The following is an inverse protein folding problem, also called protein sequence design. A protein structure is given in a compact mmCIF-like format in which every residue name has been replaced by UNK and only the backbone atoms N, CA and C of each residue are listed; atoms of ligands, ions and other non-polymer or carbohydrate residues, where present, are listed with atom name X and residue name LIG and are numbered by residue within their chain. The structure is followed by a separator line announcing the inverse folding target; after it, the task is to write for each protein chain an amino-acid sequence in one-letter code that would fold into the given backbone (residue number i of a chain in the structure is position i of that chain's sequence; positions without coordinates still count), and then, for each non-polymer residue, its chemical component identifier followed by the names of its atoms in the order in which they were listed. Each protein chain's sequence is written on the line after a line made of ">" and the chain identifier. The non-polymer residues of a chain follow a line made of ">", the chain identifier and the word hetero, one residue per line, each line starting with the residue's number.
data_IF_746079555839
#
_entry.id   IF_746079555839
#
_cell.length_a   1.000
_cell.length_b   1.000
_cell.length_c   1.000
_cell.angle_alpha   90.00
_cell.angle_beta   90.00
_cell.angle_gamma   90.00
#
_symmetry.space_group_name_H-M   'P 1'
#
loop_
_entity.id
_entity.type
_entity.pdbx_description
1 polymer ?
#
# COMPACT_ATOMS: atom_id res chain seq x y z
N UNK A 1 -27.43 14.60 13.80
CA UNK A 1 -27.09 15.70 13.11
C UNK A 1 -26.52 15.09 11.66
N UNK A 2 -27.17 15.02 10.65
CA UNK A 2 -26.93 14.84 9.46
C UNK A 2 -25.57 15.45 8.57
N UNK A 3 -25.07 14.79 8.30
CA UNK A 3 -24.29 15.96 7.70
C UNK A 3 -24.25 15.73 6.32
N UNK A 4 -24.60 16.50 5.44
CA UNK A 4 -25.67 16.55 3.60
C UNK A 4 -25.05 15.91 3.19
N UNK A 5 -25.45 15.32 2.59
CA UNK A 5 -24.93 15.23 0.72
C UNK A 5 -24.74 15.97 0.26
N UNK A 6 -23.22 16.49 -0.67
CA UNK A 6 -23.00 16.95 -1.30
C UNK A 6 -23.07 16.07 -2.67
N UNK A 7 -24.43 16.52 -3.29
CA UNK A 7 -25.24 16.43 -4.43
C UNK A 7 -24.25 16.92 -5.57
N UNK A 8 -23.05 16.64 -6.30
CA UNK A 8 -22.85 16.79 -7.34
C UNK A 8 -23.67 16.74 -8.53
N UNK A 9 -24.16 18.17 -9.07
CA UNK A 9 -24.91 18.21 -9.96
C UNK A 9 -25.55 17.33 -11.31
N UNK A 10 -26.70 16.81 -11.15
CA UNK A 10 -27.72 16.08 -12.20
C UNK A 10 -27.66 17.23 -13.05
N UNK A 11 -26.99 16.89 -14.40
CA UNK A 11 -27.17 17.67 -15.45
C UNK A 11 -28.08 16.91 -16.44
N UNK A 12 -29.22 16.76 -16.72
CA UNK A 12 -29.95 16.12 -17.64
C UNK A 12 -29.46 15.86 -18.67
N UNK A 13 -29.77 14.47 -19.01
CA UNK A 13 -29.73 13.93 -20.34
C UNK A 13 -30.18 12.25 -20.07
N UNK A 14 -31.54 11.92 -20.39
CA UNK A 14 -31.98 10.42 -20.25
C UNK A 14 -31.29 9.89 -21.34
N UNK A 15 -31.65 8.63 -20.90
CA UNK A 15 -31.22 7.19 -22.03
C UNK A 15 -29.72 6.63 -22.34
N UNK A 16 -29.25 6.04 -21.10
CA UNK A 16 -27.76 5.74 -20.86
C UNK A 16 -27.24 5.39 -19.71
N UNK A 17 -27.42 3.86 -19.15
CA UNK A 17 -26.97 3.80 -18.03
C UNK A 17 -25.90 4.47 -17.58
N UNK A 18 -26.16 5.63 -16.81
CA UNK A 18 -24.99 6.26 -15.93
C UNK A 18 -24.83 5.51 -14.84
N UNK A 19 -23.19 5.16 -14.90
CA UNK A 19 -22.45 4.89 -14.15
C UNK A 19 -21.60 5.65 -13.23
N UNK A 20 -22.59 5.98 -11.87
CA UNK A 20 -22.73 7.13 -11.49
C UNK A 20 -20.99 6.47 -10.51
N UNK A 21 -20.00 7.30 -10.74
CA UNK A 21 -18.76 7.05 -9.73
C UNK A 21 -18.81 7.13 -8.38
N UNK A 22 -19.33 6.79 -7.57
CA UNK A 22 -20.00 6.79 -6.51
C UNK A 22 -18.63 6.70 -5.34
N UNK A 23 -18.40 7.84 -4.67
CA UNK A 23 -17.08 7.40 -3.35
C UNK A 23 -17.67 7.08 -2.40
N UNK A 24 -18.70 7.17 -2.36
CA UNK A 24 -19.41 6.04 -1.17
C UNK A 24 -19.71 4.13 -1.79
N UNK A 25 -18.28 3.50 -0.59
CA UNK A 25 -18.60 2.54 -0.91
C UNK A 25 -20.19 1.61 -0.52
N UNK A 26 -20.47 1.08 -0.88
CA UNK A 26 -21.83 0.10 -0.45
C UNK A 26 -21.78 -0.85 0.40
N UNK A 27 -22.20 -0.62 1.27
CA UNK A 27 -22.19 -1.80 2.16
C UNK A 27 -22.84 -3.28 1.93
N UNK A 28 -21.73 -4.68 1.90
CA UNK A 28 -21.99 -5.55 1.52
C UNK A 28 -22.54 -6.08 2.55
N UNK A 29 -22.44 -6.17 3.87
CA UNK A 29 -23.25 -6.67 5.21
C UNK A 29 -22.95 -6.32 6.20
N UNK A 30 -24.18 -6.50 6.98
CA UNK A 30 -23.60 -5.68 8.93
C UNK A 30 -23.14 -7.18 9.60
N UNK A 31 -21.87 -6.77 10.32
CA UNK A 31 -21.31 -7.62 11.23
C UNK A 31 -21.69 -6.60 12.10
N UNK A 32 -22.89 -7.11 13.12
CA UNK A 32 -23.85 -6.29 14.43
C UNK A 32 -23.62 -5.25 13.85
N UNK A 33 -23.11 -4.08 14.56
CA UNK A 33 -23.34 -2.29 14.46
C UNK A 33 -22.34 -1.76 13.38
N UNK A 34 -21.24 -3.04 12.51
CA UNK A 34 -20.49 -2.68 11.85
C UNK A 34 -20.52 -2.62 10.15
N UNK A 35 -21.29 -1.40 9.46
CA UNK A 35 -21.33 -1.82 8.17
C UNK A 35 -19.92 -2.16 7.63
N UNK A 36 -19.80 -3.49 6.97
CA UNK A 36 -18.73 -4.15 6.08
C UNK A 36 -18.94 -3.63 4.84
N UNK A 37 -17.95 -3.09 4.31
CA UNK A 37 -18.09 -2.11 2.72
C UNK A 37 -17.38 -3.82 2.10
N UNK A 38 -17.51 -3.57 0.81
CA UNK A 38 -17.04 -4.56 0.00
C UNK A 38 -15.70 -4.93 -0.34
N UNK A 39 -15.03 -3.23 -0.10
CA UNK A 39 -13.33 -2.97 -0.37
C UNK A 39 -13.10 -4.03 0.81
N UNK A 40 -13.62 -3.69 2.23
CA UNK A 40 -12.93 -5.00 3.14
C UNK A 40 -13.44 -6.43 2.88
N UNK A 41 -14.80 -6.62 2.65
CA UNK A 41 -14.76 -8.01 2.62
C UNK A 41 -13.62 -8.76 1.30
N UNK A 42 -13.42 -8.14 0.47
CA UNK A 42 -12.56 -8.46 -0.82
C UNK A 42 -10.85 -7.64 -0.39
N UNK A 43 -10.50 -7.28 1.11
CA UNK A 43 -9.11 -7.38 1.13
C UNK A 43 -9.50 -8.98 2.20
N UNK A 44 -10.28 -9.24 2.94
CA UNK A 44 -10.19 -10.71 3.78
C UNK A 44 -10.08 -11.44 2.64
N UNK A 45 -10.61 -11.53 1.70
CA UNK A 45 -10.04 -12.65 0.64
C UNK A 45 -9.09 -12.28 0.13
N UNK A 46 -8.23 -10.96 0.28
CA UNK A 46 -6.89 -11.41 -0.50
C UNK A 46 -6.20 -12.01 0.90
N UNK A 47 -6.30 -11.63 1.83
CA UNK A 47 -5.57 -12.29 3.44
C UNK A 47 -5.77 -14.02 3.25
N UNK A 48 -7.04 -14.37 2.90
CA UNK A 48 -7.01 -15.81 2.84
C UNK A 48 -6.54 -16.16 1.39
N UNK A 49 -6.37 -15.46 0.73
CA UNK A 49 -5.41 -16.28 -0.40
C UNK A 49 -4.33 -15.94 -0.51
N UNK A 50 -3.67 -15.64 0.48
CA UNK A 50 -2.07 -15.05 0.32
C UNK A 50 -1.58 -16.81 1.39
N UNK A 51 -2.59 -16.33 2.77
CA UNK A 51 -2.16 -17.48 3.18
C UNK A 51 -2.59 -18.68 3.02
N UNK A 52 -3.72 -19.14 1.83
CA UNK A 52 -3.82 -20.44 1.16
C UNK A 52 -2.25 -20.93 0.32
N UNK A 53 -1.94 -19.63 -0.35
CA UNK A 53 -0.92 -19.68 -1.14
C UNK A 53 0.46 -19.87 -0.73
N UNK A 54 0.81 -19.57 0.67
CA UNK A 54 1.76 -19.59 2.11
C UNK A 54 1.53 -20.91 2.56
N UNK A 55 0.73 -21.32 2.77
CA UNK A 55 0.60 -22.79 3.12
C UNK A 55 0.29 -23.87 2.11
N UNK A 56 0.24 -23.83 1.12
CA UNK A 56 0.46 -24.47 -0.06
C UNK A 56 1.98 -25.04 -0.46
N UNK A 57 2.74 -23.62 -0.36
CA UNK A 57 4.57 -23.04 -0.35
C UNK A 57 5.16 -23.98 0.81
N UNK A 58 4.45 -23.91 1.50
CA UNK A 58 5.45 -24.39 2.87
C UNK A 58 5.50 -25.73 3.33
N UNK A 59 4.16 -26.44 2.95
CA UNK A 59 3.18 -27.43 3.01
C UNK A 59 4.06 -28.95 2.87
N UNK A 60 5.53 -28.83 1.81
CA UNK A 60 6.31 -29.81 1.09
C UNK A 60 7.43 -29.44 0.77
N UNK A 61 8.38 -28.72 1.77
CA UNK A 61 9.52 -27.87 1.27
C UNK A 61 10.36 -28.78 0.80
N UNK A 62 11.09 -29.02 -0.47
CA UNK A 62 11.64 -29.82 -1.31
C UNK A 62 12.97 -28.53 -1.45
N UNK A 63 14.32 -29.27 -1.12
CA UNK A 63 15.94 -28.45 -1.79
C UNK A 63 15.84 -28.16 -2.52
N UNK A 64 14.84 -28.63 -3.96
CA UNK A 64 14.89 -27.99 -5.08
C UNK A 64 13.36 -27.56 -5.20
N UNK A 65 12.87 -26.24 -4.66
CA UNK A 65 11.82 -25.71 -5.12
C UNK A 65 11.20 -26.23 -6.43
N UNK A 66 9.95 -26.71 -6.75
CA UNK A 66 8.85 -26.50 -8.12
C UNK A 66 7.24 -26.21 -7.70
N UNK A 67 7.10 -25.41 -8.73
CA UNK A 67 5.93 -24.69 -8.21
C UNK A 67 5.37 -23.59 -7.87
N UNK A 68 4.56 -23.75 -7.06
CA UNK A 68 4.27 -22.57 -5.88
C UNK A 68 5.34 -22.49 -5.13
N UNK A 69 6.18 -23.26 -4.50
CA UNK A 69 7.23 -23.31 -3.82
C UNK A 69 8.05 -22.13 -4.63
N UNK A 70 8.15 -22.46 -5.60
CA UNK A 70 9.10 -21.65 -6.74
C UNK A 70 9.35 -19.82 -6.53
N UNK A 71 8.38 -20.06 -6.75
CA UNK A 71 7.55 -18.94 -7.22
C UNK A 71 7.63 -18.09 -5.85
N UNK A 72 7.11 -18.22 -4.72
CA UNK A 72 7.13 -17.75 -3.37
C UNK A 72 8.78 -17.67 -3.14
N UNK A 73 9.56 -18.55 -2.76
CA UNK A 73 10.63 -18.49 -3.06
C UNK A 73 11.84 -17.40 -3.28
N UNK A 74 11.52 -17.93 -5.15
CA UNK A 74 11.87 -16.18 -6.02
C UNK A 74 11.64 -15.14 -5.52
N UNK A 75 10.08 -14.62 -4.73
CA UNK A 75 9.66 -13.47 -4.65
C UNK A 75 10.14 -12.89 -3.18
N UNK A 76 10.34 -13.71 -2.58
CA UNK A 76 11.02 -13.83 -1.03
C UNK A 76 12.66 -13.61 -1.11
N UNK A 77 13.35 -14.15 -1.93
CA UNK A 77 14.69 -14.10 -2.34
C UNK A 77 15.06 -12.82 -2.97
N UNK A 78 14.22 -12.33 -4.11
CA UNK A 78 14.09 -10.89 -4.81
C UNK A 78 13.97 -9.58 -3.67
N UNK A 79 12.89 -9.84 -2.80
CA UNK A 79 12.23 -8.88 -2.04
C UNK A 79 13.60 -8.65 -0.97
N UNK A 80 14.51 -9.89 -0.22
CA UNK A 80 15.45 -9.86 1.00
C UNK A 80 16.65 -9.09 -0.03
N UNK A 81 17.06 -9.13 -1.61
CA UNK A 81 18.16 -8.63 -2.00
C UNK A 81 17.79 -7.18 -2.02
N UNK A 82 16.55 -7.23 -2.22
CA UNK A 82 16.23 -5.43 -2.53
C UNK A 82 16.56 -4.66 -1.13
N UNK A 83 16.18 -5.34 0.00
CA UNK A 83 15.97 -4.93 1.32
C UNK A 83 17.88 -4.40 1.53
N UNK A 84 18.25 -6.22 1.74
CA UNK A 84 19.83 -6.22 1.54
C UNK A 84 20.62 -4.73 0.81
N UNK A 85 20.04 -4.51 0.14
CA UNK A 85 20.74 -3.14 -1.09
C UNK A 85 20.79 -2.18 -0.48
N UNK A 86 19.09 -1.73 -0.03
CA UNK A 86 18.77 -0.52 0.10
C UNK A 86 18.94 0.02 2.06
N UNK A 87 18.51 -0.64 2.92
CA UNK A 87 19.22 -0.43 3.99
C UNK A 87 19.65 -1.79 4.71
N UNK A 88 20.61 -2.17 3.92
CA UNK A 88 21.55 -3.04 4.43
C UNK A 88 21.18 -4.10 5.45
N UNK A 89 22.35 -4.69 6.49
CA UNK A 89 22.20 -5.81 7.19
C UNK A 89 21.36 -5.50 8.22
N UNK A 90 20.97 -4.26 8.62
CA UNK A 90 19.93 -3.80 9.41
C UNK A 90 18.37 -3.44 9.09
N UNK A 91 18.05 -3.84 7.79
CA UNK A 91 16.79 -3.59 6.84
C UNK A 91 16.20 -5.34 7.34
N UNK A 92 17.23 -5.96 7.67
CA UNK A 92 16.10 -7.51 7.83
C UNK A 92 15.21 -7.81 8.70
N UNK A 93 15.22 -6.58 9.74
CA UNK A 93 14.61 -6.55 10.98
C UNK A 93 13.46 -6.47 10.45
N UNK A 94 13.06 -5.49 9.62
CA UNK A 94 12.10 -5.14 9.12
C UNK A 94 11.11 -5.81 7.84
N UNK A 95 11.77 -7.21 7.43
CA UNK A 95 11.59 -7.79 6.07
C UNK A 95 10.30 -8.47 5.98
N UNK A 96 9.89 -8.83 7.13
CA UNK A 96 8.22 -9.62 7.16
C UNK A 96 7.43 -8.85 7.42
N UNK A 97 7.57 -6.94 7.40
CA UNK A 97 6.66 -6.41 7.47
C UNK A 97 6.42 -5.69 5.94
N UNK A 98 7.51 -5.68 5.27
CA UNK A 98 7.99 -5.11 4.01
C UNK A 98 7.04 -6.16 2.77
N UNK A 99 7.70 -7.41 3.32
CA UNK A 99 7.33 -8.22 2.46
C UNK A 99 6.10 -8.73 2.75
N UNK A 100 5.43 -8.89 4.02
CA UNK A 100 3.56 -8.79 4.13
C UNK A 100 3.04 -7.75 3.19
N UNK A 101 3.45 -6.50 3.20
CA UNK A 101 3.07 -5.35 2.58
C UNK A 101 3.19 -5.88 1.22
N UNK A 102 4.34 -5.68 0.59
CA UNK A 102 4.54 -5.97 -0.97
C UNK A 102 3.55 -7.34 -1.38
N UNK A 103 3.32 -8.60 -0.44
CA UNK A 103 3.05 -9.33 -1.11
C UNK A 103 1.10 -8.98 -0.92
N UNK A 104 0.32 -8.28 -0.32
CA UNK A 104 -0.62 -7.85 0.29
C UNK A 104 -1.08 -6.85 -1.06
N UNK A 105 -0.24 -5.84 -1.11
CA UNK A 105 -0.57 -5.23 -2.63
C UNK A 105 -0.89 -5.65 -3.50
N UNK A 106 0.30 -6.61 -3.85
CA UNK A 106 0.29 -7.14 -5.29
C UNK A 106 -0.58 -8.25 -5.48
N UNK A 107 -0.88 -8.75 -4.25
CA UNK A 107 -2.18 -9.77 -4.62
C UNK A 107 -3.58 -8.67 -4.52
N UNK A 108 -3.92 -7.81 -3.71
CA UNK A 108 -4.99 -7.20 -3.74
C UNK A 108 -4.85 -6.09 -5.47
N UNK A 109 -4.13 -5.90 -5.92
CA UNK A 109 -4.22 -5.25 -7.02
C UNK A 109 -4.32 -6.35 -8.44
N UNK A 110 -3.44 -6.97 -8.28
CA UNK A 110 -3.83 -8.34 -9.30
C UNK A 110 -5.42 -8.89 -9.17
N UNK A 111 -5.86 -9.49 -8.10
CA UNK A 111 -7.20 -9.91 -8.01
C UNK A 111 -8.53 -8.34 -8.30
N UNK A 112 -8.16 -7.35 -7.60
CA UNK A 112 -8.85 -6.17 -8.10
C UNK A 112 -8.72 -6.31 -10.11
N UNK A 113 -7.67 -6.22 -10.94
CA UNK A 113 -7.44 -6.04 -12.35
C UNK A 113 -8.26 -6.87 -12.96
N UNK A 114 -8.45 -8.00 -12.20
CA UNK A 114 -9.37 -9.32 -12.98
C UNK A 114 -10.67 -8.99 -13.14
N UNK A 115 -11.35 -9.13 -14.62
CA UNK A 115 -12.50 -9.06 -15.27
C UNK A 115 -13.83 -9.54 -14.32
N UNK A 116 -13.24 -10.78 -14.00
CA UNK A 116 -14.78 -11.94 -13.45
C UNK A 116 -14.89 -11.31 -11.97
N UNK A 117 -14.06 -10.34 -11.13
CA UNK A 117 -13.80 -10.20 -9.97
C UNK A 117 -14.60 -8.91 -9.36
N UNK A 118 -14.43 -8.09 -10.50
CA UNK A 118 -15.19 -6.80 -10.57
C UNK A 118 -16.19 -6.88 -10.70
N UNK A 119 -16.96 -7.93 -11.15
CA UNK A 119 -18.56 -7.97 -12.01
C UNK A 119 -19.31 -8.93 -11.51
N UNK A 120 -18.56 -9.57 -9.93
CA UNK A 120 -19.96 -10.21 -9.01
C UNK A 120 -19.34 -9.31 -7.53
N UNK A 121 -20.94 -9.46 -6.97
CA UNK A 121 -21.76 -8.41 -6.47
C UNK A 121 -20.34 -8.74 -4.83
N UNK A 122 -19.73 -7.66 -3.97
CA UNK A 122 -19.67 -7.94 -3.50
C UNK A 122 -18.18 -7.31 -3.08
N UNK A 123 -17.21 -7.98 -4.90
CA UNK A 123 -16.14 -7.90 -5.07
C UNK A 123 -15.40 -7.12 -5.79
N UNK A 124 -14.74 -6.29 -5.03
CA UNK A 124 -14.03 -4.80 -5.60
C UNK A 124 -12.84 -4.78 -4.99
N UNK A 125 -11.73 -4.25 -5.99
CA UNK A 125 -10.43 -3.81 -5.85
C UNK A 125 -10.28 -3.37 -4.26
N UNK A 126 -9.42 -3.61 -3.21
CA UNK A 126 -9.17 -3.11 -1.63
C UNK A 126 -8.68 -2.07 -2.10
N UNK A 127 -8.15 -1.53 -2.68
CA UNK A 127 -6.89 -0.35 -3.14
C UNK A 127 -7.89 0.47 -3.48
N UNK A 128 -8.54 0.26 -4.35
CA UNK A 128 -9.95 1.27 -5.02
C UNK A 128 -10.31 2.09 -4.01
N UNK A 129 -10.44 1.94 -2.96
CA UNK A 129 -11.29 2.70 -1.92
C UNK A 129 -9.92 3.69 -1.14
N UNK A 130 -10.22 5.21 -0.83
CA UNK A 130 -9.35 5.86 -0.19
C UNK A 130 -9.13 5.38 1.45
N UNK A 131 -10.21 4.82 1.87
CA UNK A 131 -9.90 4.50 3.47
C UNK A 131 -9.32 3.17 3.33
N UNK A 132 -9.22 2.20 2.72
CA UNK A 132 -8.32 1.10 2.85
C UNK A 132 -6.80 1.65 2.33
N UNK A 133 -6.44 2.13 1.43
CA UNK A 133 -5.00 2.62 1.24
C UNK A 133 -4.82 3.35 2.30
N UNK A 134 -5.53 4.39 2.91
CA UNK A 134 -5.41 5.66 4.09
C UNK A 134 -5.14 4.30 5.26
N UNK A 135 -5.84 3.81 5.80
CA UNK A 135 -5.99 2.93 6.84
C UNK A 135 -4.17 1.92 6.62
N UNK A 136 -3.66 1.23 5.52
CA UNK A 136 -2.49 0.60 5.04
C UNK A 136 -1.24 1.83 5.78
N UNK A 137 -1.83 3.12 4.79
CA UNK A 137 -0.68 4.16 4.95
C UNK A 137 -0.33 4.50 6.48
N UNK A 138 -1.37 4.98 7.16
CA UNK A 138 -1.40 5.15 8.82
C UNK A 138 -0.63 3.72 9.50
N UNK A 139 -0.87 2.38 9.31
CA UNK A 139 0.18 0.77 9.83
C UNK A 139 1.24 1.78 9.65
N UNK A 140 1.74 1.90 8.44
CA UNK A 140 3.16 2.01 8.19
C UNK A 140 3.99 2.99 8.69
N UNK A 141 3.06 4.17 9.00
CA UNK A 141 3.31 5.56 9.63
C UNK A 141 3.63 5.10 11.23
N UNK A 142 2.72 4.14 11.72
CA UNK A 142 2.37 4.52 13.12
C UNK A 142 3.79 3.28 13.33
N UNK A 143 4.01 2.34 12.89
CA UNK A 143 5.17 1.49 12.78
C UNK A 143 6.63 1.95 12.66
N UNK A 144 6.75 3.16 12.02
CA UNK A 144 7.74 3.94 11.54
C UNK A 144 7.77 5.03 12.98
N UNK A 145 6.95 5.25 13.27
CA UNK A 145 6.78 6.21 14.39
C UNK A 145 7.33 4.90 16.08
N UNK A 146 7.16 4.13 16.13
CA UNK A 146 7.13 3.35 16.72
C UNK A 146 8.74 2.81 17.22
N UNK A 147 8.82 2.81 15.52
CA UNK A 147 10.65 2.39 15.83
C UNK A 147 11.60 3.35 15.79
N UNK A 148 11.17 4.53 15.61
CA UNK A 148 11.43 5.85 15.90
C UNK A 148 11.96 6.43 17.20
N UNK A 149 11.02 6.05 18.14
CA UNK A 149 10.77 6.05 19.90
C UNK A 149 11.40 5.07 20.05
N UNK A 150 11.52 3.81 19.89
CA UNK A 150 12.02 2.69 20.59
C UNK A 150 14.03 2.61 20.37
N UNK A 151 14.30 3.34 18.79
CA UNK A 151 15.81 3.84 18.77
C UNK A 151 16.20 5.22 19.76
N UNK A 152 15.63 6.14 19.48
CA UNK A 152 16.10 7.41 20.19
C UNK A 152 15.50 7.40 21.10
N UNK A 153 14.57 6.77 22.04
CA UNK A 153 14.21 7.56 23.03
C UNK A 153 12.86 8.48 22.78
N UNK A 154 11.92 8.34 23.79
CA UNK A 154 11.03 9.36 23.86
C UNK A 154 11.35 10.71 24.10
N UNK A 155 12.76 11.32 24.75
CA UNK A 155 13.68 12.35 24.89
C UNK A 155 13.82 12.88 23.51
N UNK A 156 14.85 11.76 22.56
CA UNK A 156 15.58 12.05 21.78
C UNK A 156 14.46 12.51 20.32
N UNK A 157 13.32 11.54 20.44
CA UNK A 157 11.99 11.55 19.40
C UNK A 157 11.15 12.82 19.30
N UNK A 158 10.87 13.93 21.05
CA UNK A 158 10.49 14.88 21.19
C UNK A 158 11.38 16.19 20.93
N UNK A 159 12.60 16.10 20.81
CA UNK A 159 13.87 16.98 20.37
C UNK A 159 13.67 16.82 19.15
N UNK A 160 13.78 15.68 18.16
CA UNK A 160 14.14 15.82 16.95
C UNK A 160 12.71 16.39 16.33
N UNK A 161 11.56 16.35 17.02
CA UNK A 161 10.18 17.21 16.10
C UNK A 161 10.25 18.47 16.51
N UNK A 162 10.47 18.73 17.57
CA UNK A 162 10.42 20.39 18.30
C UNK A 162 11.38 21.42 17.61
N UNK A 163 12.78 20.78 18.05
CA UNK A 163 13.77 21.56 17.80
C UNK A 163 14.98 22.06 16.65
N UNK A 164 14.88 21.35 15.22
CA UNK A 164 15.08 22.08 14.05
C UNK A 164 14.38 22.33 13.22
N UNK A 165 12.67 22.44 13.20
CA UNK A 165 12.22 22.84 12.14
C UNK A 165 10.42 22.27 12.11
N UNK A 166 9.58 23.21 12.28
CA UNK A 166 8.33 23.12 12.63
C UNK A 166 7.61 22.35 10.78
N UNK A 167 8.49 22.49 10.25
CA UNK A 167 8.76 21.84 8.55
C UNK A 167 8.39 20.38 8.81
N UNK A 168 9.62 19.94 9.35
CA UNK A 168 9.88 18.37 9.56
C UNK A 168 7.84 17.65 10.02
N UNK A 169 7.01 17.93 10.98
CA UNK A 169 5.94 17.68 11.36
C UNK A 169 5.73 17.53 10.12
N UNK A 170 5.22 18.36 9.17
CA UNK A 170 4.19 18.97 8.22
C UNK A 170 5.07 17.65 7.22
N UNK A 171 6.35 17.29 6.93
CA UNK A 171 6.81 16.83 5.94
C UNK A 171 6.33 15.05 6.60
N UNK A 172 6.96 14.42 7.68
CA UNK A 172 6.04 13.27 8.22
C UNK A 172 4.75 13.46 8.32
N UNK A 173 3.85 14.06 8.29
CA UNK A 173 2.18 13.85 7.86
C UNK A 173 2.17 13.69 6.49
N UNK A 174 2.65 14.20 5.66
CA UNK A 174 2.90 14.36 4.45
C UNK A 174 3.11 13.21 3.47
N UNK A 175 4.11 12.09 4.42
CA UNK A 175 4.54 10.54 4.32
C UNK A 175 3.33 9.82 3.92
N UNK A 176 2.83 9.91 4.71
CA UNK A 176 1.32 8.58 4.70
C UNK A 176 0.22 9.07 3.76
N UNK A 177 -0.05 10.35 3.31
CA UNK A 177 -0.80 10.84 2.56
C UNK A 177 -0.50 10.57 1.27
N UNK A 178 0.93 11.07 0.82
CA UNK A 178 1.40 10.78 -0.23
C UNK A 178 1.57 8.99 -0.42
N UNK A 179 1.33 8.48 0.28
CA UNK A 179 1.77 6.94 -0.02
C UNK A 179 0.11 6.24 -0.39
N UNK A 180 -0.94 6.80 0.76
CA UNK A 180 -2.32 6.64 0.59
C UNK A 180 -2.94 6.77 -1.06
N UNK A 181 -2.54 8.35 -1.29
CA UNK A 181 -3.02 8.84 -2.90
C UNK A 181 -2.46 8.45 -3.52
N UNK A 182 -1.21 7.80 -3.91
CA UNK A 182 -0.80 6.99 -4.72
C UNK A 182 -0.95 5.92 -4.94
N UNK A 183 -1.65 4.81 -3.89
CA UNK A 183 -1.86 3.68 -4.55
C UNK A 183 -2.93 3.65 -4.42
N UNK A 184 -4.23 4.72 -3.94
CA UNK A 184 -5.62 4.84 -4.33
C UNK A 184 -5.91 5.06 -5.91
N UNK A 185 -4.84 6.72 -6.03
CA UNK A 185 -5.05 6.96 -7.37
C UNK A 185 -4.52 5.89 -8.83
N UNK A 186 -3.31 5.19 -8.23
CA UNK A 186 -3.34 4.25 -9.25
C UNK A 186 -3.61 3.31 -9.83
N UNK A 187 -4.75 2.88 -9.01
CA UNK A 187 -5.93 1.51 -9.12
C UNK A 187 -7.06 2.18 -9.44
N UNK A 188 -7.61 3.69 -8.84
CA UNK A 188 -8.99 4.10 -9.32
C UNK A 188 -8.67 4.56 -10.63
N UNK A 189 -7.68 5.24 -11.18
CA UNK A 189 -7.48 5.81 -12.50
C UNK A 189 -7.28 3.98 -13.70
N UNK A 190 -6.91 3.38 -13.27
CA UNK A 190 -6.71 2.13 -13.89
C UNK A 190 -7.90 1.29 -14.09
N UNK A 191 -8.54 1.52 -13.33
CA UNK A 191 -9.88 0.56 -13.08
C UNK A 191 -11.01 1.68 -13.87
N UNK A 192 -10.67 2.69 -14.06
CA UNK A 192 -11.72 3.98 -14.58
C UNK A 192 -11.47 3.80 -15.76
N UNK A 193 -10.03 3.67 -16.76
CA UNK A 193 -9.53 3.36 -17.82
C UNK A 193 -9.97 2.49 -18.57
N UNK A 194 -9.69 1.56 -17.53
CA UNK A 194 -10.41 -0.04 -18.20
C UNK A 194 -11.74 -0.55 -18.58
N UNK A 195 -12.69 0.34 -17.57
CA UNK A 195 -13.71 0.10 -17.60
C UNK A 195 -14.66 0.83 -19.18
N UNK A 196 -13.85 2.60 -19.45
CA UNK A 196 -14.03 2.91 -20.31
C UNK A 196 -13.26 2.23 -22.00
N UNK A 197 -12.32 1.81 -21.93
CA UNK A 197 -12.03 0.72 -23.14
C UNK A 197 -12.80 -0.07 -23.12
N UNK A 198 -13.55 -0.78 -22.19
CA UNK A 198 -14.38 -2.07 -22.49
C UNK A 198 -15.52 -2.01 -23.18
N UNK A 199 -16.01 -0.73 -23.04
CA UNK A 199 -17.02 0.12 -23.52
C UNK A 199 -16.83 0.61 -25.01
N UNK A 200 -16.30 1.27 -25.50
CA UNK A 200 -15.47 1.43 -26.39
C UNK A 200 -15.04 0.69 -27.83
N UNK A 201 -13.26 -0.19 -26.91
CA UNK A 201 -12.75 -0.84 -27.62
C UNK A 201 -12.73 -2.38 -27.26
N UNK A 202 -13.20 -3.22 -26.65
CA UNK A 202 -13.56 -4.37 -25.63
C UNK A 202 -11.92 -4.93 -26.06
N UNK A 203 -11.16 -5.14 -27.84
CA UNK A 203 -10.13 -6.15 -27.51
C UNK A 203 -9.06 -5.67 -27.36
N UNK A 204 -9.04 -4.03 -27.26
CA UNK A 204 -7.86 -3.18 -26.91
C UNK A 204 -7.53 -3.42 -25.66
N UNK A 205 -9.01 -3.32 -24.74
CA UNK A 205 -9.29 -3.74 -23.02
C UNK A 205 -7.74 -4.53 -22.62
N UNK A 206 -7.34 -5.46 -23.42
CA UNK A 206 -6.48 -6.35 -22.60
C UNK A 206 -5.23 -6.35 -22.53
N UNK A 207 -4.93 -5.18 -23.24
CA UNK A 207 -3.51 -4.01 -23.48
C UNK A 207 -3.62 -3.34 -22.04
N UNK A 208 -4.53 -2.48 -22.02
CA UNK A 208 -5.00 -2.01 -20.44
C UNK A 208 -5.30 -2.86 -19.47
N UNK A 209 -5.33 -4.08 -19.28
CA UNK A 209 -5.34 -4.55 -18.38
C UNK A 209 -3.89 -5.28 -18.17
N UNK A 210 -3.49 -5.31 -18.94
CA UNK A 210 -1.93 -6.11 -18.72
C UNK A 210 -0.85 -4.80 -18.62
N UNK A 211 -1.31 -3.28 -18.77
CA UNK A 211 -0.70 -2.40 -18.37
C UNK A 211 -0.92 -2.40 -16.66
N UNK A 212 -2.61 -2.15 -16.74
CA UNK A 212 -3.12 -2.14 -14.97
C UNK A 212 -1.98 -3.36 -14.21
N UNK A 213 -2.02 -4.63 -14.44
CA UNK A 213 -1.37 -5.69 -13.60
C UNK A 213 0.31 -5.32 -13.61
N UNK A 214 0.89 -4.38 -14.14
CA UNK A 214 2.28 -4.39 -14.36
C UNK A 214 2.34 -3.06 -13.41
N UNK A 215 1.58 -2.07 -14.04
CA UNK A 215 1.66 -0.79 -13.06
C UNK A 215 1.36 -1.18 -11.31
N UNK A 216 0.13 -2.23 -11.18
CA UNK A 216 -0.30 -2.46 -9.60
C UNK A 216 1.34 -3.27 -9.53
N UNK A 217 2.13 -3.84 -10.29
CA UNK A 217 3.01 -4.53 -9.34
C UNK A 217 4.05 -3.79 -9.21
N UNK A 218 4.26 -2.75 -10.20
CA UNK A 218 5.07 -1.73 -9.78
C UNK A 218 4.89 -0.45 -8.66
N UNK A 219 3.54 -0.61 -8.34
CA UNK A 219 3.03 0.63 -7.17
C UNK A 219 3.09 -0.58 -6.12
N UNK A 220 3.11 -1.89 -6.12
CA UNK A 220 3.34 -2.66 -4.72
C UNK A 220 4.94 -2.19 -4.65
N UNK A 221 5.87 -2.59 -5.42
CA UNK A 221 6.84 -2.20 -4.83
C UNK A 221 7.17 -0.85 -4.06
N UNK A 222 7.20 0.03 -5.54
CA UNK A 222 7.14 1.14 -4.96
C UNK A 222 6.68 1.85 -3.02
N UNK A 223 5.61 1.40 -3.23
CA UNK A 223 5.11 1.81 -1.97
C UNK A 223 6.25 0.89 -0.24
N UNK A 224 6.19 -0.50 -0.94
CA UNK A 224 7.23 -1.03 0.09
C UNK A 224 8.99 -0.71 0.46
N UNK A 225 8.97 0.05 -0.91
CA UNK A 225 10.55 0.47 -1.00
C UNK A 225 10.59 1.79 0.13
N UNK A 226 9.56 2.35 -0.10
CA UNK A 226 9.12 3.54 0.72
C UNK A 226 9.30 3.34 1.94
N UNK A 227 8.00 2.48 2.35
CA UNK A 227 7.86 1.70 4.09
C UNK A 227 9.50 1.64 4.23
N UNK A 228 10.14 0.64 3.54
CA UNK A 228 11.89 0.14 4.24
C UNK A 228 12.50 1.49 4.59
N UNK A 229 12.77 2.56 3.09
CA UNK A 229 13.51 3.39 3.62
C UNK A 229 13.12 4.25 4.51
N UNK A 230 11.85 4.57 4.90
CA UNK A 230 11.57 4.98 6.00
C UNK A 230 11.61 4.52 7.19
N UNK A 231 11.19 3.23 7.28
CA UNK A 231 11.96 2.39 8.81
C UNK A 231 12.96 2.59 9.09
N UNK A 232 14.11 2.76 7.70
CA UNK A 232 15.28 2.38 8.11
C UNK A 232 15.89 4.09 8.21
N UNK A 233 15.39 4.85 8.08
CA UNK A 233 16.08 6.55 8.62
C UNK A 233 15.30 6.45 9.68
N UNK A 234 14.47 6.15 10.40
CA UNK A 234 13.60 5.57 11.95
C UNK A 234 14.35 5.06 12.65
N UNK A 235 15.75 3.89 12.51
CA UNK A 235 16.15 2.96 13.38
C UNK A 235 17.21 3.50 12.96
N UNK A 236 18.22 5.15 12.18
CA UNK A 236 19.27 5.55 12.19
C UNK A 236 19.34 6.45 13.32
N UNK A 237 20.51 6.42 14.32
CA UNK A 237 20.99 7.32 14.81
C UNK A 237 21.58 8.54 14.86
N UNK A 238 20.58 9.82 15.12
CA UNK A 238 21.07 10.78 14.97
C UNK A 238 22.14 11.21 15.37
N UNK A 239 23.21 10.94 15.81
CA UNK A 239 24.55 11.06 16.49
C UNK A 239 25.12 12.56 15.74
N UNK A 240 24.84 13.39 16.30
CA UNK A 240 25.48 14.92 16.40
C UNK A 240 26.25 15.64 15.13
N UNK A 241 25.58 16.13 13.91
CA UNK A 241 26.61 16.72 13.27
C UNK A 241 27.11 17.75 13.86
N UNK A 242 27.66 17.94 15.25
CA UNK A 242 28.20 19.26 15.99
C UNK A 242 29.40 18.68 16.27
N UNK A 243 30.12 17.91 16.02
CA UNK A 243 31.55 17.92 16.34
C UNK A 243 32.37 18.09 15.69
N UNK A 244 32.47 18.24 14.44
CA UNK A 244 33.45 18.53 13.55
C UNK A 244 33.86 19.71 12.68
N UNK A 245 33.41 20.63 13.89
CA UNK A 245 33.54 21.70 13.69
C UNK A 245 34.94 23.21 14.69
N UNK A 246 35.70 22.25 15.60
CA UNK A 246 36.55 22.95 16.69
C UNK A 246 37.70 22.07 16.51
N UNK A 247 38.09 21.27 15.24
CA UNK A 247 39.49 20.82 14.95
C UNK A 247 40.54 21.09 14.33
N UNK A 248 40.36 22.71 13.73
CA UNK A 248 41.06 22.89 13.35
C UNK A 248 41.14 24.91 13.34
N UNK A 249 41.54 25.03 14.99
CA UNK A 249 42.07 26.82 14.55
C UNK A 249 43.15 26.60 15.97
N UNK A 250 44.32 25.30 16.18
CA UNK A 250 45.58 25.65 16.03
C UNK A 250 46.59 24.65 15.53
N UNK A 251 47.27 25.36 14.39
CA UNK A 251 48.25 25.79 14.03
C UNK A 251 48.97 26.92 13.02
#
# INVERSE_FOLDING_TARGET
>A
MQFSQISVMQAAGEEGGSHTISLTSPTFFYLGPIPVSEHVFSAWVSIVVLLVLSLLATRSMKIVPRGIQNLMEFAVETLLGLIDQTAGPKGRQFAAVVMTAFLFILTSNWLGTTPFYNNIRGFKSPNSNLNTTAAMAIVVFVLVQFYAIRTNGIGGYLKEFVVPNPLHILSELARPVSLSLRLFGNIFAGGVLVHTMLALAPIITFIFLGLELFVGAVQALIFTMLTLVYLSIAVTPHHGAHDEGHAEAHH
#
